data_IF_759290830279
#
_entry.id   IF_759290830279
#
_cell.length_a   1.000
_cell.length_b   1.000
_cell.length_c   1.000
_cell.angle_alpha   90.00
_cell.angle_beta   90.00
_cell.angle_gamma   90.00
#
_symmetry.space_group_name_H-M   'P 1'
#
loop_
_entity.id
_entity.type
_entity.pdbx_description
1 polymer ?
#
# COMPACT_ATOMS: atom_id res chain seq x y z
N UNK A 1 9.38 9.33 -4.65
CA UNK A 1 8.08 10.21 -4.24
C UNK A 1 8.57 11.25 -5.16
N UNK A 2 9.88 11.52 -5.46
CA UNK A 2 10.09 13.17 -6.43
C UNK A 2 9.19 13.31 -7.19
N UNK A 3 8.05 12.64 -8.05
CA UNK A 3 7.37 12.93 -8.87
C UNK A 3 6.19 13.21 -8.66
N UNK A 4 5.60 13.01 -7.54
CA UNK A 4 4.43 13.71 -7.15
C UNK A 4 4.07 15.04 -6.34
N UNK A 5 2.80 15.99 -7.28
CA UNK A 5 2.23 16.48 -6.48
C UNK A 5 1.31 17.28 -7.49
N UNK A 6 1.32 18.52 -7.51
CA UNK A 6 0.30 19.44 -8.53
C UNK A 6 1.19 19.98 -10.29
N UNK A 7 0.75 19.39 -11.17
CA UNK A 7 1.59 19.62 -12.60
C UNK A 7 0.47 20.48 -12.99
N UNK A 8 1.03 21.46 -13.66
CA UNK A 8 0.22 22.40 -14.15
C UNK A 8 0.81 22.61 -15.84
N UNK A 9 -0.07 22.82 -16.54
CA UNK A 9 0.16 22.91 -17.90
C UNK A 9 -0.45 24.30 -18.56
N UNK A 10 0.42 24.99 -18.58
CA UNK A 10 0.02 26.68 -19.27
C UNK A 10 0.35 26.89 -20.75
N UNK A 11 -0.41 27.09 -21.25
CA UNK A 11 -0.32 28.17 -22.82
C UNK A 11 -0.54 29.52 -23.06
N UNK A 12 0.43 30.29 -23.15
CA UNK A 12 0.15 31.81 -23.32
C UNK A 12 0.53 31.78 -25.03
N UNK A 13 -0.28 32.60 -25.61
CA UNK A 13 -0.88 33.59 -26.83
C UNK A 13 0.20 34.65 -27.01
N UNK A 14 0.95 34.80 -27.84
CA UNK A 14 1.33 36.04 -28.27
C UNK A 14 1.24 36.48 -29.72
N UNK A 15 0.89 37.72 -29.47
CA UNK A 15 1.39 39.00 -29.21
C UNK A 15 0.18 39.50 -28.23
N UNK A 16 -0.90 38.86 -27.83
CA UNK A 16 -2.35 39.04 -27.27
C UNK A 16 -2.29 38.85 -25.65
N UNK A 17 -1.19 38.08 -25.07
CA UNK A 17 -0.81 37.58 -24.03
C UNK A 17 -1.95 37.28 -22.78
N UNK A 18 -2.47 36.54 -24.00
CA UNK A 18 -3.46 35.31 -23.56
C UNK A 18 -3.05 34.54 -22.62
N UNK A 19 -3.25 33.92 -21.84
CA UNK A 19 -2.96 32.83 -20.93
C UNK A 19 -4.10 31.47 -20.33
N UNK A 20 -4.16 30.23 -19.98
CA UNK A 20 -4.72 29.24 -20.26
C UNK A 20 -3.93 28.09 -19.46
N UNK A 21 -4.27 28.43 -18.49
CA UNK A 21 -3.73 26.91 -17.76
C UNK A 21 -4.46 25.97 -17.20
N UNK A 22 -4.13 24.94 -16.74
CA UNK A 22 -4.86 23.73 -16.32
C UNK A 22 -4.00 22.70 -15.32
N UNK A 23 -4.55 22.16 -14.35
CA UNK A 23 -3.51 21.54 -13.00
C UNK A 23 -3.94 20.12 -12.76
N UNK A 24 -3.30 19.13 -12.21
CA UNK A 24 -3.79 18.46 -11.58
C UNK A 24 -2.51 17.40 -10.74
N UNK A 25 -3.77 16.38 -9.82
CA UNK A 25 -2.75 16.13 -8.78
C UNK A 25 -2.43 14.71 -9.26
N UNK A 26 -0.86 14.63 -9.36
CA UNK A 26 -0.77 13.42 -9.40
C UNK A 26 0.22 12.61 -8.27
N UNK A 27 -0.37 11.53 -7.86
CA UNK A 27 0.30 10.73 -7.49
C UNK A 27 1.04 9.59 -7.30
N UNK A 28 1.87 9.14 -6.76
CA UNK A 28 3.36 8.24 -7.10
C UNK A 28 2.83 7.37 -5.99
N UNK A 29 2.42 5.95 -6.68
CA UNK A 29 2.16 4.87 -5.63
C UNK A 29 3.49 3.88 -6.23
N UNK A 30 4.12 3.41 -4.53
CA UNK A 30 4.62 1.96 -4.33
C UNK A 30 4.35 0.74 -4.14
N UNK A 31 4.27 -0.19 -4.99
CA UNK A 31 3.76 -1.27 -4.35
C UNK A 31 4.66 -1.87 -3.02
N UNK A 32 4.39 -3.00 -2.39
CA UNK A 32 4.99 -3.32 -1.70
C UNK A 32 5.75 -4.83 -2.18
N UNK A 33 7.44 -4.80 -1.98
CA UNK A 33 8.32 -5.45 -2.41
C UNK A 33 7.78 -7.16 -2.31
N UNK A 34 7.09 -7.99 -2.83
CA UNK A 34 6.93 -9.27 -2.36
C UNK A 34 5.90 -9.74 -1.46
N UNK A 35 5.83 -10.53 -0.72
CA UNK A 35 4.74 -11.39 -0.06
C UNK A 35 5.10 -10.28 1.35
N UNK A 36 3.89 -10.39 2.45
CA UNK A 36 3.89 -9.81 3.97
C UNK A 36 4.86 -10.68 4.48
N UNK A 37 5.64 -10.44 5.38
CA UNK A 37 6.24 -11.07 6.19
C UNK A 37 5.18 -11.91 7.58
N UNK A 38 5.06 -13.00 7.84
CA UNK A 38 4.30 -13.57 9.05
C UNK A 38 5.60 -14.09 10.04
N UNK A 39 4.45 -13.54 11.23
CA UNK A 39 5.52 -14.05 12.47
C UNK A 39 4.61 -14.74 13.28
N UNK A 40 4.78 -15.89 14.16
CA UNK A 40 4.16 -16.27 15.16
C UNK A 40 4.87 -15.67 16.13
N UNK A 41 3.65 -15.26 17.12
CA UNK A 41 4.30 -14.03 18.12
C UNK A 41 4.10 -15.20 19.93
N UNK A 42 3.46 -15.66 20.11
CA UNK A 42 2.87 -17.18 20.94
C UNK A 42 3.77 -18.30 21.21
N UNK A 43 3.99 -19.36 20.13
CA UNK A 43 4.74 -20.16 20.54
C UNK A 43 5.26 -20.65 18.96
N UNK A 44 6.70 -20.16 18.68
CA UNK A 44 7.06 -20.20 17.40
C UNK A 44 7.70 -21.74 17.88
N UNK A 45 8.10 -22.35 18.34
CA UNK A 45 8.52 -23.85 18.44
C UNK A 45 6.71 -24.66 18.18
N UNK A 46 5.81 -24.28 18.26
CA UNK A 46 4.56 -24.98 18.14
C UNK A 46 4.63 -25.44 16.38
N UNK A 47 4.94 -26.68 15.69
CA UNK A 47 4.65 -26.93 14.19
C UNK A 47 3.38 -27.53 14.29
N UNK A 48 2.30 -27.77 15.13
CA UNK A 48 1.02 -28.00 14.72
C UNK A 48 0.15 -27.59 16.10
N UNK A 49 -0.94 -27.18 15.43
CA UNK A 49 -2.09 -27.07 16.04
C UNK A 49 -3.65 -27.60 16.33
N UNK A 50 -4.07 -27.95 17.43
CA UNK A 50 -5.10 -28.78 17.34
C UNK A 50 -6.15 -27.81 17.12
N UNK A 51 -7.73 -28.63 17.10
CA UNK A 51 -8.81 -27.05 17.34
C UNK A 51 -9.07 -27.04 18.85
N UNK A 52 -8.86 -25.77 18.66
CA UNK A 52 -9.58 -24.63 19.91
C UNK A 52 -7.84 -24.47 20.36
N UNK A 53 -6.48 -24.44 19.68
CA UNK A 53 -5.46 -23.95 20.06
C UNK A 53 -5.83 -22.34 19.42
N UNK A 54 -5.56 -21.66 19.71
CA UNK A 54 -4.62 -20.25 19.55
C UNK A 54 -3.85 -19.33 18.87
N UNK A 55 -3.54 -19.20 17.67
CA UNK A 55 -2.27 -18.52 17.57
C UNK A 55 -2.40 -17.36 17.21
N UNK A 56 -1.51 -16.13 17.89
CA UNK A 56 -1.43 -14.98 17.10
C UNK A 56 -0.09 -14.87 16.57
N UNK A 57 -0.59 -14.24 15.35
CA UNK A 57 0.33 -14.00 13.94
C UNK A 57 0.46 -12.28 13.85
N UNK A 58 1.99 -11.68 13.67
CA UNK A 58 2.02 -10.60 13.10
C UNK A 58 2.20 -10.47 11.62
N UNK A 59 1.56 -10.18 10.81
CA UNK A 59 1.81 -9.60 9.38
C UNK A 59 2.66 -8.18 8.95
N UNK A 60 3.61 -8.40 8.24
CA UNK A 60 4.25 -6.85 8.10
C UNK A 60 4.60 -7.08 6.58
N UNK A 61 4.16 -5.79 6.39
CA UNK A 61 4.11 -5.50 4.63
C UNK A 61 4.60 -4.28 4.56
N UNK A 62 6.11 -4.12 3.93
CA UNK A 62 6.82 -2.64 3.98
C UNK A 62 7.10 -2.71 2.64
N UNK A 63 7.73 -0.97 2.57
CA UNK A 63 8.40 -0.58 0.84
C UNK A 63 6.87 -0.40 0.11
N UNK A 64 5.50 -0.11 0.58
CA UNK A 64 4.74 0.42 -0.23
C UNK A 64 4.34 1.62 0.37
N UNK A 65 3.82 2.69 -0.35
CA UNK A 65 3.02 3.72 -0.43
C UNK A 65 2.07 3.72 -1.49
N UNK A 66 0.63 4.23 -0.91
CA UNK A 66 0.20 4.73 0.85
C UNK A 66 0.56 3.45 1.33
N UNK A 67 0.10 3.26 2.66
CA UNK A 67 0.15 1.81 3.67
C UNK A 67 -0.88 0.86 2.94
N UNK A 68 -0.40 -0.50 2.60
CA UNK A 68 -1.24 -1.55 2.36
C UNK A 68 -2.60 -1.88 3.22
N UNK A 69 -3.60 -2.27 2.78
CA UNK A 69 -4.44 -3.05 3.43
C UNK A 69 -4.05 -4.23 3.18
N UNK A 70 -4.04 -4.93 4.83
CA UNK A 70 -3.85 -6.05 5.19
C UNK A 70 -5.03 -6.73 5.64
N UNK A 71 -5.16 -8.18 4.79
CA UNK A 71 -5.88 -8.95 5.20
C UNK A 71 -5.87 -10.76 5.41
N UNK A 72 -7.04 -10.90 6.33
CA UNK A 72 -6.32 -12.41 6.63
C UNK A 72 -7.67 -13.50 6.44
N UNK A 73 -6.73 -14.86 5.92
CA UNK A 73 -7.68 -15.55 5.58
C UNK A 73 -7.18 -17.17 6.01
N UNK A 74 -7.62 -17.91 6.22
CA UNK A 74 -7.58 -19.30 6.77
C UNK A 74 -8.36 -19.73 5.75
N UNK A 75 -7.61 -21.04 5.20
CA UNK A 75 -8.29 -22.12 3.97
C UNK A 75 -9.30 -21.64 3.58
N UNK A 76 -8.92 -19.84 2.66
CA UNK A 76 -9.97 -19.12 1.60
C UNK A 76 -10.85 -18.58 2.36
N UNK A 77 -11.05 -19.40 3.81
CA UNK A 77 -12.19 -18.32 4.49
C UNK A 77 -11.86 -17.08 4.99
N UNK A 78 -12.12 -15.72 5.32
CA UNK A 78 -11.42 -14.43 5.58
C UNK A 78 -11.87 -14.63 7.53
N UNK A 79 -10.89 -14.76 8.38
CA UNK A 79 -10.59 -14.73 10.15
C UNK A 79 -10.86 -12.84 10.27
N UNK A 80 -11.62 -13.20 10.91
CA UNK A 80 -12.52 -11.76 11.59
C UNK A 80 -11.62 -11.54 12.78
#
# INVERSE_FOLDING_TARGET
MEAAGVFTCEVVASPLFDTQSASEDIRVVKFPHGLPDLQILNDQSKLRYQIEDTMELKCTSTGSIPRPNITWQLNGDPVR
#
